data_IF_941148827247
#
_entry.id   IF_941148827247
#
_cell.length_a   1.000
_cell.length_b   1.000
_cell.length_c   1.000
_cell.angle_alpha   90.00
_cell.angle_beta   90.00
_cell.angle_gamma   90.00
#
_symmetry.space_group_name_H-M   'P 1'
#
loop_
_entity.id
_entity.type
_entity.pdbx_description
1 polymer ?
#
# COMPACT_ATOMS: atom_id res chain seq x y z
N UNK A 1 -10.31 -17.13 36.41
CA UNK A 1 -10.46 -16.56 35.00
C UNK A 1 -9.05 -15.50 34.75
N UNK A 2 -8.10 -15.87 34.23
CA UNK A 2 -6.41 -14.96 34.27
C UNK A 2 -5.72 -15.42 32.69
N UNK A 3 -5.79 -13.80 32.39
CA UNK A 3 -4.32 -13.92 31.61
C UNK A 3 -4.54 -13.93 30.21
N UNK A 4 -5.20 -14.78 29.63
CA UNK A 4 -4.93 -15.43 28.10
C UNK A 4 -5.25 -14.60 27.42
N UNK A 5 -6.21 -13.73 27.32
CA UNK A 5 -7.06 -12.99 26.42
C UNK A 5 -6.11 -11.59 26.08
N UNK A 6 -5.59 -11.29 27.05
CA UNK A 6 -4.81 -10.00 27.32
C UNK A 6 -3.05 -10.39 26.42
N UNK A 7 -2.72 -11.74 26.54
CA UNK A 7 -1.73 -12.04 25.41
C UNK A 7 -2.14 -11.75 23.79
N UNK A 8 -3.08 -12.45 23.86
CA UNK A 8 -3.56 -12.44 22.45
C UNK A 8 -3.93 -11.36 21.64
N UNK A 9 -4.59 -10.39 22.69
CA UNK A 9 -5.44 -8.65 22.07
C UNK A 9 -3.52 -7.90 21.79
N UNK A 10 -2.82 -8.18 23.17
CA UNK A 10 -1.13 -7.24 22.40
C UNK A 10 -0.58 -8.21 21.07
N UNK A 11 -0.78 -9.52 21.44
CA UNK A 11 -0.40 -9.95 20.25
C UNK A 11 -0.39 -10.02 18.84
N UNK A 12 -1.81 -9.81 18.48
CA UNK A 12 -2.33 -9.67 17.39
C UNK A 12 -2.51 -8.31 16.54
N UNK A 13 -2.52 -7.36 18.22
CA UNK A 13 -2.13 -5.90 17.32
C UNK A 13 -0.61 -5.58 17.00
N UNK A 14 0.21 -6.34 17.87
CA UNK A 14 1.72 -6.37 17.20
C UNK A 14 2.15 -6.61 16.16
N UNK A 15 1.72 -8.14 15.70
CA UNK A 15 1.62 -9.38 14.26
C UNK A 15 1.15 -8.44 13.86
N UNK A 16 -0.26 -7.97 13.59
CA UNK A 16 -0.75 -7.21 12.27
C UNK A 16 -0.43 -5.43 12.26
N UNK A 17 0.19 -4.91 13.21
CA UNK A 17 1.01 -3.63 12.94
C UNK A 17 2.67 -3.92 12.15
N UNK A 18 2.90 -5.29 12.36
CA UNK A 18 4.51 -5.76 11.45
C UNK A 18 4.13 -5.85 10.22
N UNK A 19 2.97 -6.71 9.73
CA UNK A 19 2.49 -6.88 8.65
C UNK A 19 1.82 -6.11 7.88
N UNK A 20 1.23 -5.09 8.58
CA UNK A 20 0.85 -3.72 7.65
C UNK A 20 2.16 -2.11 7.45
N UNK A 21 3.22 -2.86 7.89
CA UNK A 21 4.33 -2.01 7.91
C UNK A 21 5.29 -2.44 6.49
N UNK A 22 5.74 -3.99 6.71
CA UNK A 22 5.72 -4.66 5.09
C UNK A 22 5.16 -4.72 4.19
N UNK A 23 3.75 -4.32 4.19
CA UNK A 23 3.13 -3.88 3.51
C UNK A 23 3.06 -2.85 2.77
N UNK A 24 3.50 -1.74 3.62
CA UNK A 24 3.53 -0.33 3.56
C UNK A 24 4.99 -0.28 2.43
N UNK A 25 6.34 -1.08 2.90
CA UNK A 25 7.23 -0.61 2.82
C UNK A 25 7.27 -1.67 1.75
N UNK A 26 6.48 -2.73 1.14
CA UNK A 26 6.27 -3.03 -0.36
C UNK A 26 5.94 -2.16 -1.25
N UNK A 27 4.77 -1.38 -0.99
CA UNK A 27 4.15 -0.24 -1.34
C UNK A 27 4.83 0.69 -1.87
N UNK A 28 5.70 1.22 -1.47
CA UNK A 28 6.86 2.54 -1.47
C UNK A 28 7.91 1.74 -1.97
N UNK A 29 8.26 0.44 -2.13
CA UNK A 29 9.42 0.02 -2.50
C UNK A 29 8.86 -0.21 -4.40
N UNK A 30 7.63 -0.67 -4.91
CA UNK A 30 6.94 -0.55 -5.82
C UNK A 30 6.65 0.92 -6.32
N UNK A 31 6.52 1.39 -5.82
CA UNK A 31 6.05 3.15 -6.24
C UNK A 31 7.53 3.85 -6.54
N UNK A 32 8.42 3.87 -5.93
CA UNK A 32 9.76 4.39 -5.90
C UNK A 32 10.42 4.02 -7.35
N UNK A 33 10.16 2.35 -7.82
CA UNK A 33 10.62 1.74 -8.77
C UNK A 33 9.88 2.14 -10.33
N UNK A 34 8.75 2.57 -10.38
CA UNK A 34 7.92 2.68 -11.15
C UNK A 34 8.27 4.06 -11.40
N UNK A 35 8.33 5.62 -10.61
CA UNK A 35 8.08 6.70 -10.36
C UNK A 35 10.19 6.54 -11.55
N UNK A 36 11.24 5.63 -11.05
CA UNK A 36 12.28 5.72 -11.63
C UNK A 36 12.61 5.38 -12.77
N UNK A 37 11.41 4.41 -12.93
CA UNK A 37 11.55 4.34 -14.49
C UNK A 37 10.48 5.02 -15.59
N UNK A 38 9.20 5.46 -14.75
CA UNK A 38 8.87 6.76 -15.64
C UNK A 38 9.62 7.98 -15.98
N UNK A 39 10.45 7.94 -15.11
CA UNK A 39 11.46 9.20 -15.09
C UNK A 39 12.51 9.11 -15.98
N UNK A 40 12.99 7.70 -16.23
CA UNK A 40 14.46 7.60 -16.67
C UNK A 40 13.76 7.46 -18.44
N UNK A 41 12.28 7.15 -18.81
CA UNK A 41 11.68 7.28 -20.24
C UNK A 41 10.92 8.67 -20.08
N UNK A 42 11.50 10.16 -20.02
CA UNK A 42 10.65 10.96 -19.88
C UNK A 42 9.25 11.34 -19.55
N UNK A 43 9.26 10.66 -18.35
CA UNK A 43 7.79 10.67 -18.04
C UNK A 43 6.85 10.23 -19.33
N UNK A 44 7.29 9.14 -20.08
CA UNK A 44 6.16 8.34 -20.94
C UNK A 44 5.33 7.06 -20.44
N UNK A 45 4.36 7.66 -20.02
CA UNK A 45 3.17 6.70 -19.25
C UNK A 45 2.58 5.79 -20.35
N UNK A 46 2.79 6.14 -21.28
CA UNK A 46 2.18 4.45 -22.28
C UNK A 46 3.11 3.68 -22.36
N UNK A 47 4.10 3.41 -22.01
CA UNK A 47 4.98 2.31 -21.48
C UNK A 47 4.59 1.65 -20.49
N UNK A 48 4.49 0.41 -20.07
CA UNK A 48 3.91 -0.47 -19.25
C UNK A 48 5.40 -0.94 -18.44
N UNK A 49 5.45 -0.84 -17.09
CA UNK A 49 6.18 -0.64 -16.32
C UNK A 49 6.87 -2.08 -16.18
N UNK A 50 5.81 -2.94 -15.99
CA UNK A 50 5.63 -3.96 -15.09
C UNK A 50 5.91 -4.04 -14.28
N UNK A 51 5.76 -3.22 -13.34
CA UNK A 51 6.02 -3.78 -11.75
C UNK A 51 5.14 -3.20 -10.88
N UNK A 52 4.23 -2.12 -11.13
CA UNK A 52 3.24 -2.03 -10.59
C UNK A 52 2.03 -3.09 -11.28
N UNK A 53 0.88 -3.31 -9.89
CA UNK A 53 -0.38 -3.79 -10.29
C UNK A 53 -0.97 -3.16 -11.25
N UNK A 54 -1.98 -3.99 -11.74
CA UNK A 54 -3.25 -3.03 -12.34
C UNK A 54 -4.32 -2.99 -11.79
N UNK A 55 -4.80 -1.35 -12.17
CA UNK A 55 -5.83 -0.94 -11.69
C UNK A 55 -7.13 -0.46 -12.41
N UNK A 56 -7.96 -0.83 -11.59
CA UNK A 56 -9.29 -0.88 -12.66
C UNK A 56 -9.95 0.00 -12.27
N UNK A 57 -10.93 0.73 -13.02
CA UNK A 57 -12.46 1.29 -12.66
C UNK A 57 -13.70 0.59 -11.85
N UNK A 58 -13.84 0.98 -10.71
CA UNK A 58 -15.20 0.37 -10.00
C UNK A 58 -14.68 -1.15 -9.87
N UNK A 59 -15.61 -1.66 -9.83
CA UNK A 59 -15.95 -3.34 -9.88
C UNK A 59 -15.60 -4.17 -11.17
N UNK A 60 -15.29 -3.27 -11.76
CA UNK A 60 -14.86 -3.95 -13.38
C UNK A 60 -13.43 -5.06 -13.20
N UNK A 61 -13.35 -5.84 -13.82
CA UNK A 61 -12.24 -6.38 -14.51
C UNK A 61 -11.95 -6.81 -15.82
N UNK A 62 -12.23 -6.14 -16.35
CA UNK A 62 -12.05 -6.41 -18.21
C UNK A 62 -10.97 -5.18 -18.45
N UNK A 63 -9.83 -5.62 -18.69
CA UNK A 63 -9.10 -4.42 -19.59
C UNK A 63 -9.31 -3.51 -20.13
N UNK A 64 -10.61 -3.02 -20.42
CA UNK A 64 -10.46 -1.76 -21.18
C UNK A 64 -11.27 -1.05 -20.00
N UNK A 65 -11.44 -1.18 -18.82
CA UNK A 65 -11.25 -0.18 -17.36
C UNK A 65 -10.15 -0.38 -16.73
N UNK A 66 -8.91 -0.37 -17.47
CA UNK A 66 -7.63 -0.34 -17.05
C UNK A 66 -7.94 1.39 -16.92
N UNK A 67 -7.04 1.94 -15.43
CA UNK A 67 -6.67 3.10 -15.24
C UNK A 67 -5.29 3.21 -15.72
N UNK A 68 -5.32 4.20 -16.06
CA UNK A 68 -3.98 4.79 -17.09
C UNK A 68 -2.93 4.67 -15.83
N UNK A 69 -1.71 4.58 -16.23
CA UNK A 69 -0.40 4.54 -15.76
C UNK A 69 -0.20 5.50 -15.19
N UNK A 70 -0.14 6.80 -15.87
CA UNK A 70 0.03 8.18 -15.21
C UNK A 70 -0.98 8.20 -14.12
N UNK A 71 -2.62 8.25 -14.07
CA UNK A 71 -3.17 8.06 -12.78
C UNK A 71 -3.10 7.10 -11.95
N UNK A 72 -2.85 6.16 -12.08
CA UNK A 72 -2.25 4.86 -11.28
C UNK A 72 -1.10 5.41 -10.22
N UNK A 73 0.01 6.29 -11.07
CA UNK A 73 1.39 6.47 -10.33
C UNK A 73 1.22 7.64 -9.50
N UNK A 74 0.75 8.57 -10.28
CA UNK A 74 0.55 9.95 -9.78
C UNK A 74 -0.59 10.39 -8.81
N UNK A 75 -1.52 9.43 -8.83
CA UNK A 75 -2.58 9.26 -7.83
C UNK A 75 -3.33 7.66 -6.55
N UNK A 76 -3.17 6.69 -7.90
CA UNK A 76 -3.24 5.89 -7.41
C UNK A 76 -2.50 5.02 -6.25
N UNK A 77 -1.75 4.75 -6.11
CA UNK A 77 -0.65 4.11 -5.44
C UNK A 77 -0.15 5.36 -3.98
N UNK A 78 0.13 6.76 -4.40
CA UNK A 78 -0.08 7.42 -2.99
C UNK A 78 -0.92 7.60 -2.54
N UNK A 79 -2.31 7.00 -2.68
CA UNK A 79 -3.41 7.20 -2.10
C UNK A 79 -3.39 6.26 -1.45
N UNK A 80 -3.17 4.92 -1.79
CA UNK A 80 -3.37 3.47 -1.23
C UNK A 80 -1.74 4.10 0.10
N UNK A 81 -0.65 4.33 -0.23
CA UNK A 81 0.20 4.60 0.54
C UNK A 81 -0.08 5.27 1.79
N UNK A 82 -0.90 6.30 1.77
CA UNK A 82 -1.42 6.82 2.66
C UNK A 82 -2.55 6.48 3.49
N UNK A 83 -3.56 5.59 3.00
CA UNK A 83 -4.47 4.91 3.97
C UNK A 83 -3.86 3.87 4.45
N UNK A 84 -2.90 2.98 3.90
CA UNK A 84 -1.87 2.15 4.34
C UNK A 84 -1.15 2.92 5.85
N UNK A 85 -0.35 3.76 5.63
CA UNK A 85 0.20 4.74 6.46
C UNK A 85 -0.67 5.58 7.84
N UNK A 86 -1.65 5.99 7.67
CA UNK A 86 -2.70 6.21 8.35
C UNK A 86 -3.16 5.37 9.29
N UNK A 87 -3.34 3.96 8.78
CA UNK A 87 -3.83 2.52 9.73
C UNK A 87 -2.91 2.10 10.65
N UNK A 88 -1.18 2.19 10.15
CA UNK A 88 -0.09 1.97 10.61
C UNK A 88 0.34 2.88 12.31
N UNK A 89 0.14 4.07 10.95
CA UNK A 89 0.03 5.08 12.59
C UNK A 89 -1.41 5.33 13.83
N UNK A 90 -2.45 4.45 13.76
CA UNK A 90 -3.16 4.49 14.43
C UNK A 90 -3.00 2.79 15.37
N UNK A 91 -2.65 1.84 14.46
CA UNK A 91 -2.06 1.14 15.38
C UNK A 91 -0.71 0.73 16.38
N UNK A 92 0.03 1.55 15.79
CA UNK A 92 1.18 1.95 16.70
C UNK A 92 1.14 3.00 17.90
N UNK A 93 -0.10 3.93 17.46
CA UNK A 93 -0.38 4.97 18.30
C UNK A 93 -1.01 3.90 19.71
N UNK A 94 -2.26 2.75 19.53
CA UNK A 94 -2.63 2.22 20.39
C UNK A 94 -1.40 1.24 20.84
N UNK A 95 -0.64 0.61 20.51
CA UNK A 95 0.41 -0.16 21.75
C UNK A 95 1.30 0.79 22.04
N UNK A 96 1.77 2.34 21.45
CA UNK A 96 2.26 2.88 22.95
C UNK A 96 1.34 3.69 23.85
N UNK A 97 -0.11 3.15 23.83
CA UNK A 97 -0.89 4.10 24.58
C UNK A 97 -1.38 3.08 25.58
N UNK A 98 -0.66 1.62 25.58
CA UNK A 98 -0.74 0.75 26.54
C UNK A 98 0.57 0.72 27.69
#
# INVERSE_FOLDING_TARGET
MFSAEKYLDAGGVVGGTIILLLVLLCLIIQEVREIIFYKRNNLNFDLDSNIGGKMYKGDSTDDKDLVTNKSRVCYGAPFMISVVAIQLIACVAIILSK
#
